data_IF_339988862680
#
_entry.id   IF_339988862680
#
_cell.length_a   1.000
_cell.length_b   1.000
_cell.length_c   1.000
_cell.angle_alpha   90.00
_cell.angle_beta   90.00
_cell.angle_gamma   90.00
#
_symmetry.space_group_name_H-M   'P 1'
#
loop_
_entity.id
_entity.type
_entity.pdbx_description
1 polymer ?
#
# COMPACT_ATOMS: atom_id res chain seq x y z
N UNK A 1 -18.50 -14.96 14.20
CA UNK A 1 -18.48 -14.97 15.85
C UNK A 1 -16.85 -15.22 16.02
N UNK A 2 -16.15 -16.08 15.38
CA UNK A 2 -14.46 -16.20 15.87
C UNK A 2 -13.93 -14.93 16.36
N UNK A 3 -14.02 -13.71 15.51
CA UNK A 3 -13.04 -12.96 15.15
C UNK A 3 -13.68 -11.77 15.98
N UNK A 4 -14.98 -11.61 16.31
CA UNK A 4 -15.96 -10.50 16.97
C UNK A 4 -16.00 -9.67 16.05
N UNK A 5 -16.05 -9.91 14.66
CA UNK A 5 -16.56 -9.17 13.69
C UNK A 5 -18.03 -8.87 13.18
N UNK A 6 -18.67 -7.77 13.27
CA UNK A 6 -20.31 -7.48 12.63
C UNK A 6 -20.50 -7.72 11.35
N UNK A 7 -21.85 -8.21 11.39
CA UNK A 7 -22.17 -8.53 10.44
C UNK A 7 -23.74 -8.55 9.98
N UNK A 8 -23.65 -7.97 8.27
CA UNK A 8 -25.08 -7.77 8.52
C UNK A 8 -25.43 -8.68 7.16
N UNK A 9 -26.79 -9.41 7.30
CA UNK A 9 -27.32 -9.83 5.95
C UNK A 9 -28.57 -9.49 5.37
N UNK A 10 -29.44 -9.76 4.55
CA UNK A 10 -30.37 -10.00 3.86
C UNK A 10 -30.39 -8.07 4.01
N UNK A 11 -29.57 -7.52 3.30
CA UNK A 11 -29.70 -5.41 2.57
C UNK A 11 -29.12 -5.97 0.98
N UNK A 12 -29.79 -5.38 0.15
CA UNK A 12 -29.80 -5.12 -1.24
C UNK A 12 -28.42 -4.46 -1.26
N UNK A 13 -27.30 -5.28 -1.44
CA UNK A 13 -26.33 -4.90 -1.81
C UNK A 13 -26.32 -4.36 -3.27
N UNK A 14 -27.00 -4.62 -4.15
CA UNK A 14 -27.10 -3.64 -5.65
C UNK A 14 -27.38 -2.13 -5.56
N UNK A 15 -28.32 -2.33 -5.05
CA UNK A 15 -28.86 -0.77 -4.22
C UNK A 15 -27.39 0.27 -3.38
N UNK A 16 -26.74 -0.35 -2.31
CA UNK A 16 -25.81 0.02 -1.47
C UNK A 16 -24.66 0.01 -2.69
N UNK A 17 -24.36 -0.92 -3.70
CA UNK A 17 -23.40 -0.43 -4.51
C UNK A 17 -23.83 1.00 -5.87
N UNK A 18 -25.05 0.86 -6.10
CA UNK A 18 -25.09 2.04 -7.00
C UNK A 18 -25.26 3.40 -5.79
N UNK A 19 -25.34 3.05 -4.51
CA UNK A 19 -26.01 4.54 -4.50
C UNK A 19 -24.46 4.92 -4.22
N UNK A 20 -23.26 4.10 -3.76
CA UNK A 20 -21.97 4.59 -3.32
C UNK A 20 -21.14 4.77 -4.57
N UNK A 21 -21.22 4.45 -5.66
CA UNK A 21 -20.88 4.76 -7.24
C UNK A 21 -21.55 6.31 -7.69
N UNK A 22 -22.72 6.43 -6.99
CA UNK A 22 -23.31 7.67 -7.46
C UNK A 22 -22.81 8.96 -6.90
N UNK A 23 -22.82 8.83 -5.33
CA UNK A 23 -22.71 9.60 -4.36
C UNK A 23 -21.32 9.36 -3.35
N UNK A 24 -20.23 8.59 -4.15
CA UNK A 24 -18.73 7.86 -3.62
C UNK A 24 -18.89 7.63 -2.07
N UNK A 25 -18.25 7.65 -1.48
CA UNK A 25 -17.36 6.76 0.03
C UNK A 25 -18.60 7.95 0.77
N UNK A 26 -19.33 7.08 1.54
CA UNK A 26 -19.81 7.73 2.45
C UNK A 26 -19.47 6.88 4.20
N UNK A 27 -20.00 7.77 5.12
CA UNK A 27 -19.54 7.45 6.28
C UNK A 27 -20.53 6.36 6.72
N UNK A 28 -20.86 5.14 7.13
CA UNK A 28 -21.69 4.14 7.44
C UNK A 28 -21.89 3.73 9.11
N UNK A 29 -22.96 3.57 9.89
CA UNK A 29 -22.99 3.34 11.14
C UNK A 29 -23.73 1.72 10.61
N UNK A 30 -23.08 1.05 11.12
CA UNK A 30 -24.05 -0.63 11.42
C UNK A 30 -24.53 -0.51 13.35
N UNK A 31 -25.73 -1.16 13.21
CA UNK A 31 -26.08 -0.78 15.03
C UNK A 31 -26.97 -1.64 15.40
N UNK A 32 -27.80 -2.16 16.60
CA UNK A 32 -28.85 -3.15 16.82
C UNK A 32 -29.85 -2.61 16.23
N UNK A 33 -30.95 -3.44 15.77
CA UNK A 33 -31.93 -2.64 15.60
C UNK A 33 -33.12 -1.86 16.16
N UNK A 34 -32.81 -1.84 17.91
CA UNK A 34 -33.23 -0.82 18.79
C UNK A 34 -32.81 0.71 18.39
N UNK A 35 -31.88 1.12 17.79
CA UNK A 35 -31.59 2.57 17.46
C UNK A 35 -32.51 3.18 16.90
N UNK A 36 -33.38 4.33 17.22
CA UNK A 36 -33.87 4.82 16.27
C UNK A 36 -33.07 5.52 15.09
N UNK A 37 -33.30 5.94 13.99
CA UNK A 37 -33.10 6.17 12.94
C UNK A 37 -32.57 7.66 12.64
N UNK A 38 -32.96 8.65 13.64
CA UNK A 38 -32.78 10.00 13.98
C UNK A 38 -31.36 9.55 15.07
N UNK A 39 -31.12 9.23 15.93
CA UNK A 39 -30.14 8.91 16.69
C UNK A 39 -29.02 8.38 15.92
N UNK A 40 -29.06 7.54 14.92
CA UNK A 40 -28.16 6.84 14.36
C UNK A 40 -27.77 7.90 13.18
N UNK A 41 -28.58 8.69 12.77
CA UNK A 41 -27.91 9.68 11.44
C UNK A 41 -27.60 10.69 12.11
N UNK A 42 -27.44 11.03 13.95
CA UNK A 42 -27.13 12.49 14.24
C UNK A 42 -26.09 11.78 14.95
N UNK A 43 -25.68 10.20 15.47
CA UNK A 43 -24.41 9.81 15.72
C UNK A 43 -23.16 9.98 14.54
N UNK A 44 -23.43 9.24 13.27
CA UNK A 44 -22.86 9.45 12.24
C UNK A 44 -22.43 10.67 11.63
N UNK A 45 -23.43 11.91 11.72
CA UNK A 45 -22.97 13.24 11.91
C UNK A 45 -22.06 13.75 12.53
N UNK A 46 -21.86 13.74 13.83
CA UNK A 46 -21.44 13.84 14.82
C UNK A 46 -19.79 13.24 14.75
N UNK A 47 -19.94 11.62 14.29
CA UNK A 47 -18.68 11.50 14.08
C UNK A 47 -17.61 11.35 13.17
N UNK A 48 -16.26 12.12 13.50
CA UNK A 48 -14.86 12.63 12.61
C UNK A 48 -14.15 11.11 12.56
N UNK A 49 -13.80 10.67 11.13
CA UNK A 49 -12.89 9.93 10.46
C UNK A 49 -11.51 10.08 11.31
N UNK A 50 -11.12 8.73 12.23
CA UNK A 50 -10.51 9.29 12.86
C UNK A 50 -8.95 9.33 12.05
N UNK A 51 -7.69 9.74 11.37
CA UNK A 51 -6.52 10.45 11.05
C UNK A 51 -5.58 9.11 11.39
N UNK A 52 -5.28 8.83 12.60
CA UNK A 52 -4.69 7.88 13.02
C UNK A 52 -4.31 6.26 12.59
N UNK A 53 -5.34 5.96 11.53
CA UNK A 53 -5.53 4.50 11.08
C UNK A 53 -3.91 4.22 10.91
N UNK A 54 -2.98 4.39 10.19
CA UNK A 54 -1.70 3.48 10.50
C UNK A 54 -1.07 3.17 11.97
N UNK A 55 -0.91 3.88 12.61
CA UNK A 55 -1.10 4.27 13.92
C UNK A 55 -1.22 3.28 14.71
N UNK A 56 -2.91 2.54 14.59
CA UNK A 56 -3.40 1.59 15.59
C UNK A 56 -3.17 0.45 15.06
N UNK A 57 -2.91 0.03 13.57
CA UNK A 57 -2.63 -1.15 13.31
C UNK A 57 -1.29 -2.10 12.87
N UNK A 58 -0.71 -0.61 12.97
CA UNK A 58 1.30 -0.93 12.90
C UNK A 58 1.19 -1.52 14.00
N UNK A 59 2.52 -2.67 14.05
CA UNK A 59 3.35 -3.47 15.34
C UNK A 59 3.57 -2.68 16.30
N UNK A 60 3.53 -2.88 17.43
CA UNK A 60 3.98 -1.79 18.68
C UNK A 60 5.76 -2.14 19.05
N UNK A 61 6.12 -3.03 18.26
CA UNK A 61 7.67 -3.74 18.50
C UNK A 61 8.20 -4.68 17.37
N UNK A 62 9.28 -4.09 17.07
CA UNK A 62 9.75 -5.18 15.95
C UNK A 62 9.82 -6.38 15.61
N UNK A 63 9.69 -7.36 15.17
CA UNK A 63 9.57 -8.69 14.36
C UNK A 63 10.13 -9.11 13.55
N UNK A 64 10.27 -10.28 13.45
CA UNK A 64 11.36 -11.18 12.14
C UNK A 64 10.79 -12.02 12.26
N UNK A 65 10.63 -12.55 10.68
CA UNK A 65 10.58 -13.60 9.73
C UNK A 65 11.41 -14.21 9.23
N UNK A 66 12.58 -15.13 9.31
CA UNK A 66 13.18 -15.63 9.14
C UNK A 66 13.04 -16.66 7.91
N UNK A 67 14.04 -17.29 6.95
CA UNK A 67 13.87 -18.38 5.89
C UNK A 67 14.98 -19.26 6.42
N UNK A 68 15.08 -20.41 6.12
CA UNK A 68 16.45 -21.31 6.30
C UNK A 68 17.48 -20.77 5.14
N UNK A 69 17.57 -20.47 3.93
CA UNK A 69 18.56 -20.20 3.52
C UNK A 69 18.54 -18.63 3.08
N UNK A 70 18.47 -17.76 3.85
CA UNK A 70 18.54 -16.60 3.70
C UNK A 70 19.71 -15.91 2.22
N UNK A 71 19.24 -14.96 1.82
CA UNK A 71 20.60 -14.17 1.03
C UNK A 71 20.28 -12.90 1.10
N UNK A 72 19.35 -12.24 1.55
CA UNK A 72 18.97 -11.42 1.75
C UNK A 72 18.04 -10.22 3.07
N UNK A 73 18.75 -9.58 3.78
CA UNK A 73 17.91 -8.95 5.36
C UNK A 73 17.09 -7.89 4.35
N UNK A 74 15.86 -7.90 4.45
CA UNK A 74 14.70 -6.70 3.90
C UNK A 74 14.20 -6.17 5.27
N UNK A 75 14.63 -4.32 5.96
CA UNK A 75 13.22 -4.22 6.67
C UNK A 75 12.00 -4.07 6.39
N UNK A 76 11.26 -4.26 6.77
CA UNK A 76 9.72 -4.26 5.80
C UNK A 76 8.86 -2.89 6.93
N UNK A 77 8.80 -1.63 6.24
CA UNK A 77 7.78 -0.95 7.27
C UNK A 77 6.37 -1.10 7.43
N UNK A 78 5.74 -1.29 8.79
CA UNK A 78 4.87 -1.94 8.85
C UNK A 78 3.56 -0.44 8.95
N UNK A 79 2.99 -0.29 7.85
CA UNK A 79 1.69 0.51 8.00
C UNK A 79 0.62 -0.17 8.37
N UNK A 80 0.60 -1.67 8.18
CA UNK A 80 -0.98 -2.48 8.27
C UNK A 80 -0.15 -4.00 7.39
N UNK A 81 0.49 -4.35 7.45
CA UNK A 81 1.13 -5.15 6.65
C UNK A 81 0.31 -6.30 6.30
N UNK A 82 0.16 -6.95 4.73
CA UNK A 82 -0.43 -8.23 4.51
C UNK A 82 0.39 -9.05 5.38
N UNK A 83 0.50 -10.12 5.78
CA UNK A 83 1.23 -11.18 6.24
C UNK A 83 2.05 -11.96 4.71
N UNK A 84 1.24 -11.80 3.94
CA UNK A 84 1.44 -12.60 2.43
C UNK A 84 2.49 -12.03 1.85
N UNK A 85 2.74 -10.71 1.85
CA UNK A 85 4.10 -9.82 1.61
C UNK A 85 5.12 -10.31 2.06
N UNK A 86 5.13 -10.79 3.25
CA UNK A 86 6.10 -11.31 4.09
C UNK A 86 6.64 -12.82 3.64
N UNK A 87 5.75 -13.51 3.36
CA UNK A 87 6.05 -14.76 2.58
C UNK A 87 6.48 -14.62 1.75
N UNK A 88 5.87 -13.70 0.84
CA UNK A 88 6.46 -13.34 -1.01
C UNK A 88 7.72 -13.31 -0.68
N UNK A 89 8.51 -12.56 0.40
CA UNK A 89 10.11 -12.11 0.53
C UNK A 89 10.44 -13.31 0.97
N UNK A 90 9.84 -14.13 2.18
CA UNK A 90 10.73 -15.32 2.29
C UNK A 90 10.60 -15.95 1.44
N UNK A 91 9.91 -16.77 0.82
CA UNK A 91 10.14 -17.37 -0.45
C UNK A 91 11.04 -17.07 -1.42
N UNK A 92 11.52 -15.81 -1.24
CA UNK A 92 12.66 -15.10 -2.34
C UNK A 92 14.10 -15.25 -1.44
N UNK A 93 13.96 -15.91 -0.20
CA UNK A 93 15.03 -16.10 0.62
C UNK A 93 15.71 -14.35 1.35
N UNK A 94 14.44 -13.94 1.65
CA UNK A 94 14.78 -12.39 2.36
C UNK A 94 14.45 -13.23 3.95
N UNK A 95 15.20 -12.94 4.99
CA UNK A 95 14.99 -12.46 6.19
C UNK A 95 14.26 -11.23 5.84
N UNK A 96 13.26 -10.94 6.85
CA UNK A 96 12.22 -9.81 7.21
C UNK A 96 12.36 -9.22 8.41
N UNK A 97 13.10 -8.44 8.73
CA UNK A 97 13.03 -7.57 9.59
C UNK A 97 11.52 -6.51 9.40
N UNK A 98 10.66 -6.84 10.06
CA UNK A 98 9.29 -5.94 10.63
C UNK A 98 9.16 -4.49 11.66
N UNK A 99 9.09 -3.38 11.48
CA UNK A 99 9.31 -2.46 12.23
C UNK A 99 8.25 -1.48 11.97
N UNK A 100 7.94 -0.62 12.93
CA UNK A 100 6.85 0.21 13.06
C UNK A 100 6.98 1.36 12.30
N UNK A 101 5.79 1.56 12.13
CA UNK A 101 5.94 2.75 10.62
C UNK A 101 6.46 4.04 11.22
N UNK A 102 6.72 4.27 12.53
CA UNK A 102 7.40 5.69 12.93
C UNK A 102 8.93 5.50 13.80
N UNK A 103 9.38 4.41 12.97
CA UNK A 103 10.80 3.60 13.06
C UNK A 103 11.86 4.39 12.55
N UNK A 104 12.57 5.60 13.51
CA UNK A 104 13.67 6.46 12.77
C UNK A 104 14.49 5.90 11.52
N UNK A 105 14.63 7.02 10.48
CA UNK A 105 15.80 6.07 9.45
C UNK A 105 16.95 5.41 10.08
N UNK A 106 17.60 6.61 10.98
CA UNK A 106 18.91 6.29 11.72
C UNK A 106 18.84 4.72 12.11
N UNK A 107 17.79 3.93 12.55
CA UNK A 107 17.45 2.92 13.22
C UNK A 107 17.87 2.09 12.22
N UNK A 108 17.09 2.49 11.24
CA UNK A 108 17.13 1.12 9.69
C UNK A 108 18.46 1.45 9.19
N UNK A 109 19.17 2.71 8.93
CA UNK A 109 20.45 2.80 8.20
C UNK A 109 21.37 2.08 9.14
N UNK A 110 21.37 1.85 10.80
CA UNK A 110 22.15 1.19 11.36
C UNK A 110 21.64 -0.40 11.18
N UNK A 111 20.65 -0.72 10.98
CA UNK A 111 20.41 -2.26 10.36
C UNK A 111 21.01 -2.88 9.28
N UNK A 112 21.30 -1.60 8.26
CA UNK A 112 22.42 -2.23 6.84
C UNK A 112 21.56 -2.84 6.16
N UNK A 113 20.07 -2.91 6.01
CA UNK A 113 19.44 -4.11 4.95
C UNK A 113 20.08 -3.96 3.37
N UNK A 114 19.62 -4.81 3.10
CA UNK A 114 20.10 -5.16 1.42
C UNK A 114 18.93 -4.31 0.71
N UNK A 115 17.63 -4.01 1.60
CA UNK A 115 16.66 -3.18 0.76
C UNK A 115 15.47 -2.81 1.83
N UNK A 116 14.77 -1.89 1.77
CA UNK A 116 13.49 -1.58 2.22
C UNK A 116 12.35 -1.65 1.52
N UNK A 117 11.36 -2.31 1.99
CA UNK A 117 9.68 -2.27 2.00
C UNK A 117 8.74 -1.30 2.24
N UNK A 118 8.06 -0.99 1.35
CA UNK A 118 6.76 0.12 2.58
C UNK A 118 5.54 -0.72 2.23
N UNK A 119 5.03 -1.18 3.17
CA UNK A 119 3.84 -2.03 3.15
C UNK A 119 2.54 -1.05 2.80
N UNK A 120 1.76 -2.03 2.43
CA UNK A 120 0.18 -1.52 2.17
C UNK A 120 -0.27 -0.76 3.86
N UNK A 121 -1.52 -0.50 3.73
CA UNK A 121 -2.19 0.20 5.45
C UNK A 121 -2.98 1.15 4.62
N UNK A 122 -3.94 1.34 5.99
CA UNK A 122 -5.11 2.56 5.65
C UNK A 122 -4.85 3.86 5.80
N UNK A 123 -6.46 4.51 5.36
CA UNK A 123 -5.74 6.05 5.56
C UNK A 123 -5.90 6.42 4.20
N UNK A 124 -5.43 8.03 4.78
CA UNK A 124 -4.94 8.92 3.62
C UNK A 124 -3.74 9.23 4.08
N UNK A 125 -2.68 8.60 2.77
CA UNK A 125 -1.46 8.61 2.53
C UNK A 125 -0.89 10.19 3.38
N UNK A 126 -1.64 11.00 3.54
CA UNK A 126 -1.38 12.20 3.61
C UNK A 126 -0.93 12.80 5.20
N UNK A 127 -1.78 11.96 5.93
CA UNK A 127 -1.60 11.57 7.39
C UNK A 127 -0.49 10.98 7.98
N UNK A 128 0.37 10.08 7.08
CA UNK A 128 1.87 9.11 7.18
C UNK A 128 3.07 9.97 7.32
N UNK A 129 2.76 11.15 7.96
CA UNK A 129 4.19 11.58 7.38
C UNK A 129 5.34 11.04 8.46
N UNK A 130 5.52 10.13 9.21
CA UNK A 130 7.05 9.57 9.43
C UNK A 130 7.60 8.83 8.51
N UNK A 131 6.63 8.20 7.54
CA UNK A 131 6.88 7.03 6.49
C UNK A 131 7.49 8.27 5.20
N UNK A 132 6.85 8.99 5.18
CA UNK A 132 7.24 10.01 4.14
C UNK A 132 8.77 10.50 4.38
N UNK A 133 9.17 10.99 5.17
CA UNK A 133 10.14 11.64 5.73
C UNK A 133 11.05 10.61 5.79
N UNK A 134 10.52 9.53 6.27
CA UNK A 134 11.90 8.57 6.16
C UNK A 134 11.87 7.94 4.87
N UNK A 135 11.16 7.66 3.93
CA UNK A 135 11.10 7.83 2.20
C UNK A 135 12.64 8.59 1.75
N UNK A 136 12.19 9.90 2.21
CA UNK A 136 13.37 11.57 2.02
C UNK A 136 14.57 10.82 2.09
N UNK A 137 15.13 10.17 3.45
CA UNK A 137 16.15 9.81 4.38
C UNK A 137 16.82 9.02 3.26
N UNK A 138 15.89 7.75 2.93
CA UNK A 138 16.64 6.47 2.68
C UNK A 138 16.59 6.34 1.09
N UNK A 139 15.94 7.19 0.43
CA UNK A 139 15.72 6.85 -1.63
C UNK A 139 17.77 7.05 -1.98
N UNK A 140 17.78 6.70 -2.57
CA UNK A 140 19.47 6.46 -3.47
C UNK A 140 20.35 5.75 -2.55
N UNK A 141 19.83 5.73 -1.31
CA UNK A 141 20.64 4.36 0.14
C UNK A 141 20.48 2.82 -0.46
N UNK A 142 19.14 2.93 -0.21
CA UNK A 142 18.88 1.33 -0.55
C UNK A 142 17.89 0.95 -1.79
N UNK A 143 17.35 -0.18 -2.34
CA UNK A 143 16.31 0.03 -2.99
C UNK A 143 15.27 -0.32 -2.05
N UNK A 144 14.60 0.05 -2.86
CA UNK A 144 12.97 0.57 -2.04
C UNK A 144 11.82 0.07 -2.68
N UNK A 145 10.98 -0.85 -2.22
CA UNK A 145 9.32 -1.48 -2.89
C UNK A 145 8.41 -0.90 -2.28
N UNK A 146 7.48 0.14 -2.73
CA UNK A 146 6.12 -0.05 -2.00
C UNK A 146 5.00 -0.19 -2.73
N UNK A 147 3.60 -1.11 -2.22
CA UNK A 147 3.22 -1.39 -2.31
C UNK A 147 1.83 -0.91 -1.87
N UNK A 148 0.60 -0.12 -2.55
CA UNK A 148 -0.67 0.44 -2.21
C UNK A 148 -0.45 1.77 -1.43
N UNK A 149 -0.33 1.69 -0.05
CA UNK A 149 0.04 3.25 0.64
C UNK A 149 1.44 3.55 0.76
N UNK A 150 2.00 2.15 0.78
CA UNK A 150 3.70 2.44 0.64
C UNK A 150 4.09 3.13 -1.35
N UNK A 151 3.21 2.73 -2.23
CA UNK A 151 3.41 4.16 -3.52
C UNK A 151 3.14 4.75 -3.09
N UNK A 152 2.00 5.21 -2.80
CA UNK A 152 1.21 6.78 -2.35
C UNK A 152 2.00 7.30 -1.64
N UNK A 153 2.88 6.64 -0.84
CA UNK A 153 3.76 7.83 0.57
C UNK A 153 4.90 7.90 -0.30
N UNK A 154 5.77 7.10 -1.26
CA UNK A 154 6.34 7.31 -2.09
C UNK A 154 6.47 8.59 -3.19
N UNK A 155 5.04 8.31 -3.95
CA UNK A 155 4.92 9.84 -4.86
C UNK A 155 4.57 11.07 -3.59
N UNK A 156 4.35 10.88 -2.34
CA UNK A 156 4.16 11.99 -1.42
C UNK A 156 5.95 12.43 -1.28
N UNK A 157 6.93 11.27 -1.25
CA UNK A 157 8.46 11.85 -0.59
C UNK A 157 9.04 12.52 -1.86
N UNK A 158 8.62 12.01 -2.95
CA UNK A 158 9.20 13.11 -3.93
C UNK A 158 8.85 14.14 -4.59
N UNK A 159 7.57 14.59 -4.03
CA UNK A 159 6.74 16.07 -4.04
C UNK A 159 5.73 16.02 -4.75
N UNK A 160 5.42 14.84 -5.32
CA UNK A 160 3.86 14.06 -6.42
C UNK A 160 2.94 14.44 -5.17
N UNK A 161 1.96 14.32 -5.67
CA UNK A 161 0.73 14.91 -4.60
C UNK A 161 -0.43 13.25 -5.25
N UNK A 162 -1.38 13.44 -3.81
CA UNK A 162 -2.31 12.16 -4.05
C UNK A 162 -3.79 12.90 -4.38
N UNK A 163 -4.71 12.58 -4.17
CA UNK A 163 -6.11 12.81 -4.65
C UNK A 163 -6.79 11.41 -4.03
N UNK A 164 -8.02 11.78 -3.74
CA UNK A 164 -9.54 10.75 -2.98
C UNK A 164 -10.04 10.55 -4.26
N UNK A 165 -10.27 9.29 -4.39
CA UNK A 165 -11.41 8.95 -5.80
C UNK A 165 -12.16 8.87 -4.71
N UNK A 166 -13.42 9.01 -6.08
CA UNK A 166 -14.94 9.27 -5.44
C UNK A 166 -15.25 7.76 -4.96
N UNK A 167 -15.37 6.72 -5.42
CA UNK A 167 -15.22 5.43 -4.12
C UNK A 167 -14.23 4.51 -4.78
N UNK A 168 -13.16 4.68 -4.90
CA UNK A 168 -11.71 3.88 -5.07
C UNK A 168 -12.02 2.62 -6.04
N UNK A 169 -10.81 1.88 -6.28
CA UNK A 169 -10.94 0.74 -6.46
C UNK A 169 -10.65 -0.77 -5.59
N UNK A 170 -11.89 -1.11 -6.01
CA UNK A 170 -12.03 -2.56 -5.35
C UNK A 170 -12.17 -3.81 -6.25
N UNK A 171 -11.65 -4.99 -5.52
CA UNK A 171 -11.84 -6.31 -6.50
C UNK A 171 -10.70 -6.86 -7.15
N UNK A 172 -10.53 -8.15 -7.50
CA UNK A 172 -9.92 -8.45 -7.70
C UNK A 172 -9.59 -8.52 -9.34
N UNK A 173 -10.39 -7.99 -10.30
CA UNK A 173 -10.49 -7.87 -11.86
C UNK A 173 -10.42 -6.66 -12.37
N UNK A 174 -9.24 -5.63 -11.64
CA UNK A 174 -8.54 -4.77 -12.30
C UNK A 174 -7.83 -4.68 -13.48
N UNK A 175 -7.66 -4.65 -14.71
CA UNK A 175 -6.84 -4.61 -15.44
C UNK A 175 -5.99 -2.84 -15.42
N UNK A 176 -4.40 -3.72 -15.09
CA UNK A 176 -2.93 -2.93 -15.22
C UNK A 176 -2.40 -3.43 -16.62
N UNK A 177 -2.07 -2.00 -17.22
CA UNK A 177 -1.30 -2.22 -18.40
C UNK A 177 0.38 -1.60 -17.77
N UNK A 178 1.37 -2.36 -18.08
CA UNK A 178 2.55 -2.07 -17.94
C UNK A 178 3.34 -1.55 -19.06
N UNK A 179 3.60 -0.22 -18.90
CA UNK A 179 4.24 0.45 -20.22
C UNK A 179 5.06 0.37 -20.98
N UNK A 180 6.11 -0.15 -20.52
CA UNK A 180 7.38 -0.57 -20.65
C UNK A 180 7.41 -1.53 -21.82
N UNK A 181 6.40 -2.49 -21.24
CA UNK A 181 5.63 -4.10 -22.20
C UNK A 181 4.98 -4.12 -23.09
N UNK A 182 3.79 -3.18 -22.25
CA UNK A 182 2.51 -3.52 -22.63
C UNK A 182 1.61 -4.23 -22.47
N UNK A 183 2.20 -4.98 -21.67
CA UNK A 183 1.61 -6.54 -21.23
C UNK A 183 0.49 -5.70 -20.25
N UNK A 184 -0.76 -6.70 -20.14
CA UNK A 184 -2.27 -6.63 -19.23
C UNK A 184 -1.70 -7.06 -17.92
N UNK A 185 -2.12 -7.23 -17.06
CA UNK A 185 -1.90 -7.77 -15.71
C UNK A 185 -3.76 -8.02 -15.27
N UNK A 186 -4.22 -8.71 -14.63
CA UNK A 186 -5.34 -8.42 -13.84
C UNK A 186 -5.07 -8.26 -12.85
N UNK A 187 -5.68 -7.49 -11.67
CA UNK A 187 -4.70 -7.03 -10.48
C UNK A 187 -6.11 -7.19 -9.43
N UNK A 188 -5.75 -6.98 -8.01
CA UNK A 188 -6.12 -7.06 -7.19
C UNK A 188 -6.18 -5.96 -6.32
N UNK A 189 -6.94 -4.86 -5.93
CA UNK A 189 -7.15 -3.07 -5.37
C UNK A 189 -7.85 -3.61 -4.49
N UNK A 190 -7.51 -2.63 -3.38
CA UNK A 190 -8.53 -2.18 -2.58
C UNK A 190 -7.67 -0.43 -1.45
N UNK A 191 -7.90 0.36 -2.58
CA UNK A 191 -7.75 1.98 -2.49
C UNK A 191 -8.69 2.89 -2.57
N UNK A 192 -8.62 4.35 -2.05
CA UNK A 192 -9.29 4.82 -1.81
C UNK A 192 -8.49 6.67 -2.49
N UNK A 193 -7.38 6.32 -2.45
CA UNK A 193 -6.48 7.41 -2.88
C UNK A 193 -5.76 6.84 -4.08
N UNK A 194 -5.20 8.02 -5.24
CA UNK A 194 -4.22 8.01 -6.10
C UNK A 194 -3.26 8.90 -6.51
N UNK A 195 -2.33 8.56 -7.02
CA UNK A 195 -1.44 9.21 -7.45
C UNK A 195 -2.24 10.73 -8.49
N UNK A 196 -1.35 11.90 -8.48
CA UNK A 196 -1.82 12.90 -9.32
C UNK A 196 -0.79 12.41 -10.49
N UNK A 197 -0.47 12.22 -11.38
CA UNK A 197 0.16 12.22 -12.41
C UNK A 197 0.78 13.42 -12.72
N UNK A 198 -0.04 14.52 -13.20
CA UNK A 198 0.38 16.06 -13.48
C UNK A 198 1.59 16.29 -12.60
N UNK A 199 1.32 15.73 -11.23
CA UNK A 199 1.94 16.32 -10.30
C UNK A 199 3.28 15.46 -9.79
N UNK A 200 3.78 14.83 -11.03
CA UNK A 200 4.99 14.00 -10.96
C UNK A 200 6.24 14.89 -11.59
N UNK A 201 5.65 15.89 -12.87
CA UNK A 201 6.53 16.40 -13.22
C UNK A 201 7.64 17.28 -12.60
N UNK A 202 8.95 16.89 -12.63
CA UNK A 202 10.15 17.53 -12.27
C UNK A 202 10.19 16.86 -11.15
N UNK A 203 9.75 15.78 -10.12
CA UNK A 203 10.33 15.16 -8.96
C UNK A 203 10.67 13.80 -9.27
N UNK A 204 11.34 13.42 -10.41
CA UNK A 204 12.23 12.40 -11.38
C UNK A 204 11.68 10.82 -10.92
N UNK A 205 10.15 10.88 -10.67
CA UNK A 205 9.44 9.32 -10.67
C UNK A 205 8.66 9.29 -11.72
N UNK A 206 8.82 8.24 -12.67
CA UNK A 206 8.69 7.41 -13.61
C UNK A 206 7.22 6.98 -13.79
N UNK A 207 5.98 7.47 -14.19
CA UNK A 207 4.90 6.47 -14.29
C UNK A 207 5.41 4.79 -14.67
N UNK A 208 5.05 3.63 -14.50
CA UNK A 208 5.34 2.39 -15.02
C UNK A 208 4.24 1.88 -15.22
N UNK A 209 2.95 1.92 -14.79
CA UNK A 209 1.91 1.24 -14.90
C UNK A 209 0.42 2.42 -14.96
N UNK A 210 -0.33 1.37 -15.61
CA UNK A 210 -2.01 2.57 -15.45
C UNK A 210 -3.04 1.76 -15.68
N UNK A 211 -3.93 1.99 -15.13
CA UNK A 211 -5.07 1.31 -14.90
C UNK A 211 -5.87 2.00 -16.26
N UNK A 212 -6.24 0.37 -16.84
CA UNK A 212 -6.70 0.51 -18.35
C UNK A 212 -8.12 1.46 -18.58
N UNK A 213 -8.99 1.24 -17.39
CA UNK A 213 -10.36 1.50 -17.19
C UNK A 213 -10.62 3.13 -16.96
N UNK A 214 -9.53 3.81 -16.09
CA UNK A 214 -9.62 5.29 -15.69
C UNK A 214 -8.42 6.11 -15.97
N UNK A 215 -7.39 5.43 -16.31
CA UNK A 215 -5.95 5.65 -16.82
C UNK A 215 -5.22 6.54 -15.27
N UNK A 216 -6.05 5.88 -14.28
CA UNK A 216 -4.79 6.25 -12.75
C UNK A 216 -3.64 5.60 -12.76
N UNK A 217 -2.37 6.42 -12.24
CA UNK A 217 -1.33 5.59 -12.19
C UNK A 217 -1.05 4.34 -10.74
N UNK A 218 -0.90 3.89 -11.68
CA UNK A 218 -1.12 2.13 -10.90
C UNK A 218 0.91 1.64 -10.18
N UNK A 219 2.19 2.43 -11.00
CA UNK A 219 2.75 2.12 -10.30
C UNK A 219 3.96 3.08 -10.77
N UNK A 220 5.03 3.48 -9.95
CA UNK A 220 6.06 4.29 -9.98
C UNK A 220 7.33 4.26 -10.06
N UNK A 221 8.40 4.29 -10.63
CA UNK A 221 10.01 4.35 -10.49
C UNK A 221 10.89 5.50 -10.64
N UNK A 222 12.07 5.51 -9.93
CA UNK A 222 13.18 5.94 -10.30
C UNK A 222 14.41 5.04 -9.84
N UNK A 223 14.69 4.76 -11.46
CA UNK A 223 15.84 4.09 -11.38
C UNK A 223 17.15 4.43 -10.71
N UNK A 224 17.54 5.58 -11.10
CA UNK A 224 18.73 6.88 -10.21
C UNK A 224 18.55 6.44 -8.67
N UNK A 225 17.54 6.32 -7.97
CA UNK A 225 17.90 5.58 -7.01
C UNK A 225 17.18 4.54 -6.15
N UNK A 226 16.30 3.86 -7.49
CA UNK A 226 16.85 2.22 -7.29
C UNK A 226 15.28 2.11 -6.01
N UNK A 227 14.20 2.96 -7.19
CA UNK A 227 12.51 2.68 -5.73
C UNK A 227 11.81 2.42 -7.00
N UNK A 228 11.22 1.53 -6.67
CA UNK A 228 9.73 1.43 -7.19
C UNK A 228 8.80 1.21 -6.91
N UNK A 229 7.46 1.12 -6.86
CA UNK A 229 6.24 0.83 -6.33
C UNK A 229 4.75 0.64 -7.73
N UNK A 230 4.22 0.01 -6.76
CA UNK A 230 2.71 -0.24 -7.40
C UNK A 230 1.37 -0.16 -6.52
N UNK A 231 0.64 0.37 -6.80
CA UNK A 231 -0.93 0.82 -6.30
C UNK A 231 -1.72 -0.54 -6.02
N UNK A 232 -1.42 -1.42 -7.20
CA UNK A 232 -2.39 -2.53 -6.48
C UNK A 232 -1.58 -3.86 -5.59
N UNK A 233 -2.00 -4.80 -5.51
CA UNK A 233 -1.97 -5.83 -4.36
C UNK A 233 -0.86 -7.66 -5.04
N UNK A 234 0.28 -6.97 -5.72
CA UNK A 234 1.38 -8.45 -6.08
C UNK A 234 1.21 -9.89 -4.94
N UNK A 235 1.34 -9.26 -3.67
CA UNK A 235 0.90 -10.45 -2.92
C UNK A 235 -0.06 -11.39 -3.19
N UNK A 236 -1.29 -10.69 -3.83
CA UNK A 236 -2.67 -11.77 -3.57
C UNK A 236 -3.36 -11.58 -2.42
N UNK A 237 -3.98 -12.64 -2.08
CA UNK A 237 -4.65 -13.08 -0.82
C UNK A 237 -5.48 -12.21 -0.08
N UNK A 238 -6.59 -11.83 -0.93
CA UNK A 238 -7.25 -12.88 -2.43
C UNK A 238 -6.69 -12.08 -3.77
N UNK A 239 -6.53 -12.93 -4.85
CA UNK A 239 -6.85 -11.96 -5.69
C UNK A 239 -5.63 -12.92 -6.41
N UNK A 240 -5.73 -12.52 -8.15
CA UNK A 240 -4.65 -12.73 -9.57
C UNK A 240 -3.28 -13.06 -8.66
N UNK A 241 -2.43 -13.71 -9.49
CA UNK A 241 -1.11 -14.34 -9.05
C UNK A 241 -0.02 -13.34 -10.38
N UNK A 242 -0.76 -12.61 -11.33
CA UNK A 242 -0.11 -12.31 -12.45
C UNK A 242 1.23 -11.73 -12.15
N UNK A 243 1.41 -10.66 -10.57
CA UNK A 243 2.06 -9.75 -10.73
C UNK A 243 3.01 -10.20 -9.19
N UNK A 244 3.13 -11.49 -9.10
CA UNK A 244 4.26 -11.87 -8.26
C UNK A 244 5.55 -11.75 -8.47
N UNK A 245 6.04 -11.86 -9.97
CA UNK A 245 7.64 -11.10 -10.50
C UNK A 245 7.99 -10.06 -10.09
N UNK A 246 7.03 -9.09 -9.40
CA UNK A 246 8.04 -7.44 -9.06
C UNK A 246 8.58 -7.94 -7.74
N UNK A 247 8.05 -9.24 -6.67
CA UNK A 247 9.10 -9.57 -5.64
C UNK A 247 10.42 -10.03 -6.65
N UNK A 248 10.30 -10.33 -7.20
CA UNK A 248 11.67 -10.96 -7.86
C UNK A 248 12.72 -9.58 -8.46
N UNK A 249 11.70 -8.53 -9.33
CA UNK A 249 12.45 -7.78 -9.81
C UNK A 249 12.77 -6.41 -8.39
N UNK A 250 12.56 -6.47 -6.72
CA UNK A 250 12.95 -5.94 -5.89
C UNK A 250 14.22 -6.66 -5.72
N UNK A 251 14.01 -8.57 -5.60
CA UNK A 251 15.22 -9.44 -5.56
C UNK A 251 16.72 -9.04 -6.50
N UNK A 252 16.27 -8.41 -7.70
CA UNK A 252 17.28 -8.26 -8.34
C UNK A 252 17.57 -6.89 -8.43
N UNK A 253 16.94 -6.02 -8.26
CA UNK A 253 17.19 -4.67 -7.48
C UNK A 253 18.81 -4.86 -6.41
N UNK A 254 18.23 -5.44 -5.00
CA UNK A 254 19.09 -5.49 -4.11
C UNK A 254 20.70 -6.70 -4.80
N UNK A 255 20.59 -7.29 -6.07
CA UNK A 255 21.57 -8.20 -6.41
C UNK A 255 22.63 -6.65 -7.08
N UNK A 256 22.14 -6.14 -7.50
CA UNK A 256 22.89 -4.92 -8.55
C UNK A 256 23.29 -3.92 -7.88
N UNK A 257 22.64 -3.56 -6.57
CA UNK A 257 22.98 -3.13 -5.56
C UNK A 257 24.08 -3.04 -4.60
N UNK A 258 24.77 -5.04 -4.88
CA UNK A 258 25.95 -5.11 -3.89
C UNK A 258 27.04 -4.91 -5.10
N UNK A 259 26.98 -5.04 -5.90
CA UNK A 259 28.08 -4.62 -7.41
C UNK A 259 28.53 -3.77 -7.38
N UNK A 260 27.78 -2.70 -7.14
CA UNK A 260 28.28 -0.78 -7.25
C UNK A 260 28.26 -0.19 -5.90
N UNK A 261 28.45 -0.95 -4.95
CA UNK A 261 28.97 -0.74 -3.72
C UNK A 261 30.15 -1.19 -3.17
#
# INVERSE_FOLDING_TARGET
EDHGIPAIEGVDTRKLTRAIRDAGSQKALLTDIGMPAEEAAALLGGTELRRDQVAQVSCKKRWYARTSNHRWNVVAVDCGIKLNIVRSLNQRGCNVTVVPYDTPAKTILDMEPDGVFLSNGPGDPEDVTPVIELVRQLRGRFPIFGICLGHQMIALAYGGRTYKLKFGHRGGNHPVKELSTGKLEITSQNHSYAVDAASLEGTGLEVTHINVLDNTVEGLACPRDRVFSVQYHPESAPGPQDSGYLFDRFIKMMEEGKYHA
#
